data_IF_726499753262
#
_entry.id   IF_726499753262
#
_cell.length_a   1.000
_cell.length_b   1.000
_cell.length_c   1.000
_cell.angle_alpha   90.00
_cell.angle_beta   90.00
_cell.angle_gamma   90.00
#
_symmetry.space_group_name_H-M   'P 1'
#
loop_
_entity.id
_entity.type
_entity.pdbx_description
1 polymer ?
#
# COMPACT_ATOMS: atom_id res chain seq x y z
N UNK A 1 3.91 -8.40 -5.03
CA UNK A 1 3.52 -6.77 -5.71
C UNK A 1 3.01 -6.29 -4.55
N UNK A 2 3.22 -4.55 -4.21
CA UNK A 2 2.27 -3.89 -3.50
C UNK A 2 1.66 -2.82 -4.30
N UNK A 3 0.47 -2.34 -3.79
CA UNK A 3 -0.24 -1.45 -4.45
C UNK A 3 0.01 -0.11 -3.55
N UNK A 4 0.26 0.68 -4.25
CA UNK A 4 0.51 1.96 -3.64
C UNK A 4 -0.19 2.93 -4.58
N UNK A 5 -1.45 3.94 -3.42
CA UNK A 5 -1.51 5.16 -4.53
C UNK A 5 -0.48 6.57 -4.73
N UNK A 6 0.08 6.91 -5.61
CA UNK A 6 1.06 7.71 -6.23
C UNK A 6 0.14 8.93 -6.32
N UNK A 7 0.70 10.12 -5.48
CA UNK A 7 0.04 11.31 -5.29
C UNK A 7 0.76 12.31 -6.24
N UNK A 8 2.10 12.38 -6.25
CA UNK A 8 2.74 12.81 -6.71
C UNK A 8 3.95 12.23 -8.02
N UNK A 9 3.58 12.62 -9.50
CA UNK A 9 4.03 11.74 -10.41
C UNK A 9 5.62 11.41 -10.33
N UNK A 10 6.42 10.00 -10.62
CA UNK A 10 7.56 9.80 -10.84
C UNK A 10 8.23 9.04 -11.42
N UNK A 11 9.27 8.57 -11.78
CA UNK A 11 10.03 8.13 -12.31
C UNK A 11 11.09 6.82 -11.57
N UNK A 12 10.63 5.45 -11.95
CA UNK A 12 11.77 4.89 -11.01
C UNK A 12 12.45 3.43 -11.44
N UNK A 13 13.71 3.69 -11.69
CA UNK A 13 14.54 3.13 -12.94
C UNK A 13 14.62 1.55 -11.85
N UNK A 14 13.86 0.64 -12.57
CA UNK A 14 14.08 -0.83 -11.93
C UNK A 14 15.67 -1.39 -12.50
N UNK A 15 16.77 -1.83 -11.97
CA UNK A 15 18.05 -2.68 -11.69
C UNK A 15 18.52 -1.24 -12.73
N UNK A 16 18.49 -0.29 -12.82
CA UNK A 16 19.05 0.94 -13.59
C UNK A 16 19.24 0.79 -15.28
N UNK A 17 18.13 -0.28 -15.63
CA UNK A 17 18.03 -0.51 -16.95
C UNK A 17 16.60 -0.23 -17.90
N UNK A 18 15.77 -0.35 -16.78
CA UNK A 18 14.35 0.46 -16.85
C UNK A 18 13.40 1.37 -15.79
N UNK A 19 13.31 2.39 -17.03
CA UNK A 19 12.65 3.78 -16.50
C UNK A 19 11.48 3.28 -16.53
N UNK A 20 10.53 3.14 -15.32
CA UNK A 20 9.25 2.97 -15.54
C UNK A 20 8.87 4.50 -14.86
N UNK A 21 7.48 4.88 -15.38
CA UNK A 21 7.03 6.44 -15.10
C UNK A 21 5.53 6.19 -14.41
N UNK A 22 5.34 6.63 -13.30
CA UNK A 22 4.40 6.37 -12.63
C UNK A 22 3.37 7.68 -12.43
N UNK A 23 1.92 7.85 -12.73
CA UNK A 23 1.08 8.57 -12.89
C UNK A 23 0.65 8.84 -11.51
N UNK A 24 -0.04 9.78 -11.20
CA UNK A 24 -0.84 9.88 -10.07
C UNK A 24 -2.37 8.69 -10.02
N UNK A 25 -2.21 7.97 -9.29
CA UNK A 25 -3.54 7.33 -9.13
C UNK A 25 -2.73 5.81 -7.96
N UNK A 26 -3.48 4.50 -8.48
CA UNK A 26 -3.17 3.13 -8.14
C UNK A 26 -2.37 2.84 -9.06
N UNK A 27 -1.45 2.32 -7.84
CA UNK A 27 -0.21 1.29 -9.18
C UNK A 27 0.02 0.36 -8.72
N UNK A 28 0.33 -0.93 -9.06
CA UNK A 28 0.86 -2.17 -8.36
C UNK A 28 2.52 -2.23 -8.65
N UNK A 29 3.71 -1.90 -7.51
CA UNK A 29 4.81 -1.98 -8.04
C UNK A 29 5.68 -2.81 -7.20
N UNK A 30 7.33 -2.84 -7.20
CA UNK A 30 7.51 -4.05 -6.39
C UNK A 30 8.06 -3.56 -4.95
N UNK A 31 8.16 -4.29 -3.93
CA UNK A 31 8.39 -3.82 -2.76
C UNK A 31 9.43 -2.45 -2.40
N UNK A 32 10.46 -2.32 -2.68
CA UNK A 32 11.39 -1.55 -3.04
C UNK A 32 10.89 -0.43 -3.66
N UNK A 33 10.28 0.03 -4.85
CA UNK A 33 9.46 1.03 -5.14
C UNK A 33 8.89 1.27 -4.08
N UNK A 34 7.95 0.55 -3.98
CA UNK A 34 6.79 1.31 -2.35
C UNK A 34 8.01 1.34 -1.35
N UNK A 35 8.80 1.25 -0.56
CA UNK A 35 9.59 1.83 -0.20
C UNK A 35 10.22 3.18 -0.26
N UNK A 36 10.55 3.52 -1.05
CA UNK A 36 11.33 4.49 -1.73
C UNK A 36 10.15 5.58 -1.60
N UNK A 37 9.01 5.36 -2.58
CA UNK A 37 8.06 6.42 -2.89
C UNK A 37 7.16 6.94 -1.40
N UNK A 38 7.47 5.91 -0.46
CA UNK A 38 6.85 6.15 0.55
C UNK A 38 7.35 6.80 1.92
N UNK A 39 8.51 6.69 1.35
CA UNK A 39 9.88 7.32 2.46
C UNK A 39 9.89 8.89 1.83
N UNK A 40 10.23 9.24 0.65
CA UNK A 40 10.14 10.40 -0.51
C UNK A 40 8.64 11.05 -0.06
N UNK A 41 7.51 10.21 -0.27
CA UNK A 41 6.30 10.98 0.12
C UNK A 41 5.84 11.30 -1.31
N UNK A 42 6.15 10.60 -1.95
CA UNK A 42 5.33 10.56 -3.65
C UNK A 42 4.06 9.58 -3.66
N UNK A 43 4.52 8.64 -2.74
CA UNK A 43 3.02 7.79 -2.65
C UNK A 43 2.48 8.10 -1.02
N UNK A 44 1.35 7.39 -1.24
CA UNK A 44 0.54 6.74 0.53
C UNK A 44 0.17 5.43 0.43
N UNK A 45 0.21 4.37 1.49
CA UNK A 45 -0.16 2.92 1.05
C UNK A 45 -1.55 3.06 0.57
N UNK A 46 -1.93 1.81 -0.32
CA UNK A 46 -3.04 1.91 -0.87
C UNK A 46 -3.99 0.75 0.16
N UNK A 47 -5.04 1.42 0.23
CA UNK A 47 -5.93 0.49 1.01
C UNK A 47 -6.28 -0.67 1.09
N UNK A 48 -5.94 -1.36 1.99
CA UNK A 48 -6.43 -2.72 2.20
C UNK A 48 -7.64 -3.17 1.83
N UNK A 49 -7.88 -3.62 0.98
CA UNK A 49 -9.61 -4.54 1.19
C UNK A 49 -9.16 -5.68 1.21
N UNK A 50 -9.27 -6.05 2.50
CA UNK A 50 -9.15 -6.94 3.06
C UNK A 50 -7.79 -7.26 4.55
N UNK A 51 -8.82 -6.83 5.56
CA UNK A 51 -8.27 -7.16 7.26
C UNK A 51 -9.42 -6.57 7.69
N UNK A 52 -10.77 -7.18 7.33
CA UNK A 52 -12.15 -7.46 8.68
C UNK A 52 -10.73 -8.25 9.70
N UNK A 53 -10.65 -7.07 10.87
CA UNK A 53 -10.82 -7.33 11.87
C UNK A 53 -11.90 -7.10 12.63
N UNK A 54 -12.88 -7.88 12.67
CA UNK A 54 -14.71 -8.20 13.31
C UNK A 54 -14.01 -8.97 14.34
N UNK A 55 -13.51 -9.26 15.82
CA UNK A 55 -13.35 -10.35 16.80
C UNK A 55 -15.32 -10.37 17.11
N UNK A 56 -15.84 -11.00 16.59
CA UNK A 56 -17.40 -12.19 16.66
C UNK A 56 -17.68 -11.25 18.33
N UNK A 57 -18.47 -10.54 18.25
CA UNK A 57 -19.69 -10.77 20.05
C UNK A 57 -19.59 -11.81 20.38
N UNK A 58 -19.31 -12.43 21.52
CA UNK A 58 -19.77 -13.09 22.48
C UNK A 58 -20.80 -12.30 23.71
N UNK A 59 -21.78 -13.19 23.43
CA UNK A 59 -22.98 -12.92 24.34
C UNK A 59 -22.87 -13.84 25.34
N UNK A 60 -23.27 -14.00 27.00
CA UNK A 60 -23.47 -15.21 27.76
C UNK A 60 -21.83 -14.94 28.44
N UNK A 61 -22.22 -15.44 29.65
CA UNK A 61 -23.20 -15.36 31.02
C UNK A 61 -22.60 -14.57 32.60
N UNK A 62 -23.62 -14.37 33.28
CA UNK A 62 -23.86 -14.39 34.24
C UNK A 62 -23.10 -15.56 35.30
N UNK A 63 -23.06 -15.25 36.60
CA UNK A 63 -22.64 -15.49 38.36
C UNK A 63 -21.48 -14.58 38.55
N UNK A 64 -20.97 -14.22 39.83
CA UNK A 64 -22.16 -13.99 40.81
C UNK A 64 -22.27 -13.06 41.61
#
# INVERSE_FOLDING_TARGET
MIKIRVMKPFSFAYQGIRLVHYAPGLHEVSARCAEVALAEGWAKPAPKTGKTKKPKKTKKGKTA
#
